data_IF_676562369173
#
_entry.id   IF_676562369173
#
_cell.length_a   1.000
_cell.length_b   1.000
_cell.length_c   1.000
_cell.angle_alpha   90.00
_cell.angle_beta   90.00
_cell.angle_gamma   90.00
#
_symmetry.space_group_name_H-M   'P 1'
#
loop_
_entity.id
_entity.type
_entity.pdbx_description
1 polymer ?
#
# COMPACT_ATOMS: atom_id res chain seq x y z
N UNK A 1 5.97 7.90 5.66
CA UNK A 1 7.31 7.94 4.42
C UNK A 1 6.40 6.47 3.60
N UNK A 2 6.70 5.49 4.02
CA UNK A 2 6.09 4.55 2.93
C UNK A 2 4.84 4.51 2.38
N UNK A 3 3.70 4.44 3.61
CA UNK A 3 2.56 4.18 3.73
C UNK A 3 2.31 5.63 3.14
N UNK A 4 2.50 6.80 3.35
CA UNK A 4 2.11 8.04 2.78
C UNK A 4 2.70 8.05 1.20
N UNK A 5 3.49 7.41 0.88
CA UNK A 5 4.06 7.33 -0.52
C UNK A 5 3.29 6.64 -1.06
N UNK A 6 3.00 5.54 -0.71
CA UNK A 6 1.51 4.28 -1.44
C UNK A 6 0.17 5.09 -1.77
N UNK A 7 -0.33 5.72 -0.17
CA UNK A 7 -1.49 6.44 -0.71
C UNK A 7 -1.25 7.71 -1.35
N UNK A 8 0.01 8.22 -1.57
CA UNK A 8 0.15 9.54 -2.34
C UNK A 8 0.21 8.84 -3.91
N UNK A 9 0.78 7.98 -4.03
CA UNK A 9 0.85 7.16 -5.30
C UNK A 9 -0.98 7.02 -5.89
N UNK A 10 -1.34 6.10 -4.98
CA UNK A 10 -2.68 6.17 -4.97
C UNK A 10 -3.73 6.47 -5.57
N UNK A 11 -3.48 8.05 -4.95
CA UNK A 11 -3.95 9.27 -4.53
C UNK A 11 -5.56 9.10 -3.49
N UNK A 12 -4.83 8.30 -2.53
CA UNK A 12 -6.12 8.29 -1.69
C UNK A 12 -5.51 9.14 -0.39
N UNK A 13 -4.23 9.61 -0.25
CA UNK A 13 -3.45 10.04 0.72
C UNK A 13 -4.85 11.82 1.18
N UNK A 14 -5.11 11.78 2.17
CA UNK A 14 -5.65 12.76 3.00
C UNK A 14 -4.44 13.82 3.72
N UNK A 15 -4.65 15.09 3.01
CA UNK A 15 -3.34 16.00 3.19
C UNK A 15 -4.09 16.86 4.63
N UNK A 16 -4.98 16.98 5.09
CA UNK A 16 -5.70 17.76 5.88
C UNK A 16 -4.87 17.41 7.65
N UNK A 17 -4.56 18.94 7.47
CA UNK A 17 -3.26 18.98 8.74
C UNK A 17 -3.95 19.43 10.05
N UNK A 18 -3.72 19.02 11.22
CA UNK A 18 -4.10 18.92 12.51
C UNK A 18 -5.49 17.50 13.27
N UNK A 19 -6.02 17.86 14.02
CA UNK A 19 -7.21 16.70 14.67
C UNK A 19 -6.87 15.62 15.26
N UNK A 20 -7.55 14.99 15.68
CA UNK A 20 -7.52 13.43 16.18
C UNK A 20 -6.71 12.82 15.90
N UNK A 21 -5.86 11.95 16.57
CA UNK A 21 -5.27 10.46 16.07
C UNK A 21 -6.41 9.63 15.50
N UNK A 22 -5.63 9.20 14.72
CA UNK A 22 -6.37 7.79 13.49
C UNK A 22 -6.56 6.17 13.79
N UNK A 23 -7.08 5.49 14.03
CA UNK A 23 -6.89 4.00 13.85
C UNK A 23 -6.82 3.46 12.60
N UNK A 24 -5.65 3.21 11.58
CA UNK A 24 -6.18 2.92 10.31
C UNK A 24 -6.23 1.03 9.97
N UNK A 25 -6.20 0.19 8.83
CA UNK A 25 -6.03 -0.74 8.67
C UNK A 25 -5.16 -1.62 9.88
N UNK A 26 -5.34 -2.71 10.56
CA UNK A 26 -4.30 -3.23 11.25
C UNK A 26 -4.82 -4.64 11.78
N UNK A 27 -3.94 -5.65 11.64
CA UNK A 27 -4.61 -6.69 12.16
C UNK A 27 -5.42 -7.22 13.77
N UNK A 28 -6.67 -8.07 13.72
CA UNK A 28 -7.21 -8.31 14.94
C UNK A 28 -6.23 -8.96 16.05
N UNK A 29 -6.82 -8.73 17.23
CA UNK A 29 -6.33 -9.47 18.39
C UNK A 29 -4.89 -8.81 18.86
N UNK A 30 -4.38 -7.44 18.49
CA UNK A 30 -2.44 -6.90 18.75
C UNK A 30 -2.89 -5.77 19.73
N UNK A 31 -4.14 -6.08 20.76
CA UNK A 31 -4.39 -5.14 21.71
C UNK A 31 -5.27 -5.89 22.27
N UNK A 32 -5.52 -7.52 22.26
CA UNK A 32 -6.21 -7.83 23.34
C UNK A 32 -4.92 -8.90 24.42
N UNK A 33 -3.50 -9.00 24.19
CA UNK A 33 -3.07 -9.26 24.78
C UNK A 33 -2.37 -8.51 26.34
N UNK A 34 -2.79 -7.60 25.73
CA UNK A 34 -2.35 -6.19 27.35
C UNK A 34 -3.18 -6.12 27.96
N UNK A 35 -3.34 -7.72 29.21
CA UNK A 35 -4.29 -7.95 30.26
C UNK A 35 -4.22 -6.64 31.23
N UNK A 36 -5.45 -5.98 31.04
CA UNK A 36 -5.95 -5.26 32.06
C UNK A 36 -7.54 -4.62 31.79
N UNK A 37 -8.06 -4.70 32.85
CA UNK A 37 -9.92 -5.02 32.97
C UNK A 37 -10.39 -3.53 32.40
N UNK A 38 -9.82 -2.75 31.89
CA UNK A 38 -10.56 -1.27 31.29
C UNK A 38 -9.50 -0.98 30.26
N UNK A 39 -8.33 -1.92 29.04
CA UNK A 39 -7.86 -1.05 28.48
C UNK A 39 -8.84 -1.22 26.73
N UNK A 40 -8.80 -0.14 26.68
CA UNK A 40 -9.52 -0.45 25.16
C UNK A 40 -8.93 -0.58 24.25
N UNK A 41 -10.45 -1.30 23.43
CA UNK A 41 -9.71 -2.37 22.16
C UNK A 41 -9.79 -1.80 21.08
N UNK A 42 -8.98 -2.04 20.50
CA UNK A 42 -8.86 -1.48 18.54
C UNK A 42 -10.11 -1.49 18.24
N UNK A 43 -10.59 -0.44 17.52
CA UNK A 43 -11.46 -0.11 16.89
C UNK A 43 -11.03 0.52 15.36
N UNK A 44 -10.73 -0.11 14.61
CA UNK A 44 -10.31 0.78 13.38
C UNK A 44 -11.56 1.48 13.19
N UNK A 45 -10.91 2.56 12.59
CA UNK A 45 -11.62 4.01 12.27
C UNK A 45 -11.86 3.95 10.28
N UNK A 46 -13.15 4.42 9.96
CA UNK A 46 -13.72 4.30 9.05
C UNK A 46 -13.24 5.70 7.88
N UNK A 47 -13.60 4.90 6.19
CA UNK A 47 -13.27 6.54 5.45
C UNK A 47 -12.18 7.52 5.56
N UNK A 48 -12.14 8.67 5.36
CA UNK A 48 -10.95 9.22 5.29
C UNK A 48 -9.99 9.26 6.62
N UNK A 49 -10.59 8.53 7.70
CA UNK A 49 -9.37 8.37 8.70
C UNK A 49 -8.35 7.19 7.85
N UNK A 50 -9.14 6.27 7.57
CA UNK A 50 -8.36 5.52 7.16
C UNK A 50 -6.77 5.76 6.19
N UNK A 51 -6.86 7.04 5.52
CA UNK A 51 -6.20 7.75 4.14
C UNK A 51 -5.58 8.80 5.14
N UNK A 52 -5.19 8.88 5.95
CA UNK A 52 -4.92 10.19 6.86
C UNK A 52 -3.21 9.99 7.06
N UNK A 53 -2.11 10.95 7.15
CA UNK A 53 -0.53 10.88 7.30
C UNK A 53 -0.53 10.14 8.18
N UNK A 54 0.34 9.05 8.03
CA UNK A 54 1.12 8.35 8.89
C UNK A 54 1.37 8.53 10.37
N UNK A 55 1.77 9.98 10.75
CA UNK A 55 1.99 10.73 11.81
C UNK A 55 0.89 11.08 12.55
N UNK A 56 -0.56 10.93 11.89
CA UNK A 56 -1.37 11.02 12.85
C UNK A 56 -2.13 10.01 13.47
N UNK A 57 -1.15 8.28 12.79
CA UNK A 57 -1.57 7.55 13.35
C UNK A 57 -1.30 7.12 14.90
N UNK A 58 -2.76 6.91 15.59
CA UNK A 58 -2.28 6.10 16.94
C UNK A 58 -1.19 5.34 17.50
N UNK A 59 -0.67 5.86 18.17
CA UNK A 59 0.51 5.10 18.75
C UNK A 59 0.16 4.62 20.23
N UNK A 60 0.05 3.48 20.18
CA UNK A 60 -0.20 3.01 21.99
C UNK A 60 1.25 2.37 21.99
N UNK A 61 1.81 2.59 23.81
CA UNK A 61 3.24 2.56 23.97
C UNK A 61 3.69 1.37 23.92
N UNK A 62 2.63 0.16 24.60
CA UNK A 62 3.71 -1.20 23.77
C UNK A 62 2.70 -2.16 23.10
N UNK A 63 1.78 -1.73 21.91
CA UNK A 63 2.02 -2.29 21.11
C UNK A 63 1.38 -0.84 19.96
N UNK A 64 2.76 -1.09 19.47
CA UNK A 64 3.14 -0.04 18.37
C UNK A 64 2.06 -0.28 16.73
N UNK A 65 1.97 0.78 15.96
CA UNK A 65 1.15 0.58 15.09
C UNK A 65 2.53 -0.74 14.43
N UNK A 66 1.00 -2.06 13.64
CA UNK A 66 2.39 -2.99 13.08
C UNK A 66 3.09 -3.05 11.91
N UNK A 67 2.94 -2.11 11.23
CA UNK A 67 3.65 -1.67 10.35
C UNK A 67 4.91 -0.64 10.22
N UNK A 68 4.75 -0.09 11.02
CA UNK A 68 5.37 1.01 11.56
C UNK A 68 6.63 -0.34 11.96
N UNK A 69 6.12 -0.58 13.22
CA UNK A 69 7.02 -1.92 13.68
C UNK A 69 8.27 -2.73 12.62
N UNK A 70 7.23 -3.25 11.67
CA UNK A 70 7.61 -4.03 10.40
C UNK A 70 8.81 -3.49 9.84
N UNK A 71 8.77 -2.31 9.46
CA UNK A 71 9.99 -1.51 9.12
C UNK A 71 10.83 -0.31 10.25
N UNK A 72 10.95 -1.37 11.42
CA UNK A 72 11.94 -1.48 12.16
C UNK A 72 11.61 0.42 13.25
N UNK A 73 10.73 1.03 13.02
CA UNK A 73 10.08 2.13 13.76
C UNK A 73 10.27 1.75 15.61
N UNK A 74 11.71 2.57 16.32
CA UNK A 74 11.65 2.35 17.72
C UNK A 74 10.45 2.36 18.37
N UNK A 75 10.73 1.57 19.17
CA UNK A 75 9.65 1.70 20.58
C UNK A 75 9.67 2.95 21.25
N UNK A 76 8.82 3.56 21.93
CA UNK A 76 8.96 4.29 22.47
C UNK A 76 8.92 4.11 24.18
N UNK A 77 9.94 2.99 24.25
CA UNK A 77 9.81 2.80 25.52
C UNK A 77 11.23 3.24 26.15
N UNK A 78 12.49 3.09 25.42
CA UNK A 78 13.65 3.63 25.69
C UNK A 78 14.14 4.78 24.54
N UNK A 79 15.53 5.07 24.61
CA UNK A 79 15.73 6.12 24.14
C UNK A 79 16.41 4.98 22.40
N UNK A 80 16.69 5.46 21.66
CA UNK A 80 16.65 5.08 20.43
C UNK A 80 17.98 6.15 19.35
N UNK A 81 18.96 5.92 19.86
CA UNK A 81 20.42 7.22 18.80
C UNK A 81 20.01 6.59 17.52
N UNK A 82 20.18 5.89 17.15
CA UNK A 82 20.03 5.49 15.08
C UNK A 82 19.16 4.29 15.53
N UNK A 83 18.39 4.26 13.76
CA UNK A 83 17.68 3.53 13.72
C UNK A 83 18.37 2.75 12.27
N UNK A 84 18.34 1.22 13.01
CA UNK A 84 18.38 0.31 12.25
C UNK A 84 18.27 0.34 10.69
N UNK A 85 19.14 -0.58 9.62
CA UNK A 85 18.89 -0.75 8.45
C UNK A 85 18.80 -2.46 7.98
N UNK A 86 17.79 -2.70 8.17
CA UNK A 86 17.65 -3.89 7.66
C UNK A 86 16.30 -4.24 6.70
N UNK A 87 16.60 -5.28 5.93
CA UNK A 87 15.56 -5.78 5.02
C UNK A 87 14.68 -7.02 5.20
N UNK A 88 14.34 -7.31 6.06
CA UNK A 88 13.52 -8.43 6.35
C UNK A 88 12.53 -8.76 5.36
N UNK A 89 11.92 -9.92 5.79
CA UNK A 89 11.38 -10.69 4.80
C UNK A 89 9.76 -10.10 5.02
N UNK A 90 10.13 -10.09 6.35
CA UNK A 90 8.43 -9.47 7.01
C UNK A 90 8.04 -8.25 6.56
N UNK A 91 8.98 -7.15 6.19
CA UNK A 91 8.62 -5.87 5.41
C UNK A 91 8.35 -6.13 4.48
N UNK A 92 8.70 -7.04 3.42
CA UNK A 92 8.15 -7.06 1.96
C UNK A 92 6.47 -7.89 2.00
N UNK A 93 6.72 -8.74 2.95
CA UNK A 93 5.21 -9.38 3.20
C UNK A 93 4.09 -7.95 3.65
N UNK A 94 4.30 -7.24 4.24
CA UNK A 94 3.60 -5.98 4.69
C UNK A 94 3.51 -5.38 3.43
N UNK A 95 4.16 -5.02 2.98
CA UNK A 95 3.91 -4.70 1.16
C UNK A 95 3.44 -5.20 0.34
N UNK A 96 3.25 -6.34 0.57
CA UNK A 96 2.08 -7.54 -0.44
C UNK A 96 0.67 -7.82 0.12
N UNK A 97 0.58 -7.87 1.32
CA UNK A 97 -0.36 -8.31 1.76
C UNK A 97 -1.20 -7.47 2.57
N UNK A 98 -0.66 -6.27 3.24
CA UNK A 98 -1.23 -5.50 4.58
C UNK A 98 -2.67 -4.36 3.44
N UNK A 99 -3.92 -4.53 3.99
CA UNK A 99 -4.78 -4.18 3.13
C UNK A 99 -4.54 -2.29 2.88
N UNK A 100 -3.76 -1.91 3.44
CA UNK A 100 -3.06 -0.72 3.08
C UNK A 100 -2.64 -0.04 1.97
N UNK A 101 -1.37 -1.06 1.55
CA UNK A 101 -0.76 -0.94 0.56
C UNK A 101 -1.76 -1.62 -0.63
N UNK A 102 -2.40 -2.78 -0.69
CA UNK A 102 -2.79 -3.52 -1.57
C UNK A 102 -4.40 -2.65 -2.34
N UNK A 103 -4.58 -1.78 -1.05
CA UNK A 103 -5.60 -0.69 -1.83
C UNK A 103 -5.50 0.08 -2.80
N UNK A 104 -4.16 0.89 -2.22
CA UNK A 104 -3.58 1.87 -2.91
C UNK A 104 -2.76 1.55 -3.91
N UNK A 105 -2.41 0.04 -4.42
CA UNK A 105 -1.96 -0.09 -5.46
C UNK A 105 -3.24 -0.76 -6.13
N UNK A 106 -4.41 -0.79 -5.96
CA UNK A 106 -5.57 -0.98 -6.48
C UNK A 106 -5.76 0.45 -7.17
N UNK A 107 -5.85 1.91 -6.19
CA UNK A 107 -6.50 2.89 -6.68
C UNK A 107 -5.14 3.49 -7.21
N UNK A 108 -4.16 3.10 -7.36
CA UNK A 108 -2.68 3.37 -8.07
C UNK A 108 -3.21 2.88 -9.66
N UNK A 109 -3.67 1.59 -9.79
CA UNK A 109 -4.02 1.01 -10.89
C UNK A 109 -5.17 1.68 -12.00
N UNK A 110 -6.20 1.84 -11.03
CA UNK A 110 -7.53 2.56 -11.77
C UNK A 110 -6.99 4.13 -12.21
N UNK A 111 -6.07 4.63 -11.64
CA UNK A 111 -5.62 5.79 -11.96
C UNK A 111 -4.25 5.79 -13.09
N UNK A 112 -3.49 4.54 -13.21
CA UNK A 112 -2.79 4.74 -14.63
C UNK A 112 -3.54 4.11 -15.76
N UNK A 113 -4.64 3.39 -15.69
CA UNK A 113 -5.63 2.97 -16.29
C UNK A 113 -6.47 3.94 -16.91
N UNK A 114 -6.96 5.23 -16.61
CA UNK A 114 -7.65 6.61 -16.76
C UNK A 114 -6.39 7.58 -17.61
N UNK A 115 -5.44 7.58 -16.77
CA UNK A 115 -5.11 9.10 -17.01
C UNK A 115 -3.56 8.59 -18.25
N UNK A 116 -3.14 7.05 -18.06
CA UNK A 116 -2.08 6.84 -18.82
C UNK A 116 -2.09 6.84 -20.07
N UNK A 117 -3.14 7.19 -20.88
CA UNK A 117 -3.68 6.67 -22.07
C UNK A 117 -3.34 5.22 -22.51
N UNK A 118 -3.70 5.12 -24.32
CA UNK A 118 -4.08 4.29 -24.93
C UNK A 118 -3.17 3.28 -24.86
N UNK A 119 -2.30 3.15 -24.63
CA UNK A 119 -0.61 2.24 -24.80
C UNK A 119 -0.76 1.45 -23.58
N UNK A 120 0.04 0.05 -23.39
CA UNK A 120 0.45 -0.39 -21.97
C UNK A 120 1.75 0.52 -21.82
N UNK A 121 2.35 0.54 -22.79
CA UNK A 121 3.88 1.27 -22.47
C UNK A 121 3.38 2.59 -21.83
N UNK A 122 2.87 3.68 -22.22
CA UNK A 122 2.19 4.73 -21.53
C UNK A 122 1.98 4.57 -19.97
N UNK A 123 1.19 3.63 -19.95
CA UNK A 123 0.77 3.16 -18.64
C UNK A 123 2.01 2.69 -18.24
N UNK A 124 2.58 1.63 -18.11
CA UNK A 124 3.40 1.88 -17.43
C UNK A 124 4.61 2.78 -16.98
N UNK A 125 5.36 3.52 -17.93
CA UNK A 125 5.39 4.27 -17.47
C UNK A 125 5.10 5.63 -16.40
N UNK A 126 3.60 5.84 -16.85
CA UNK A 126 3.29 6.58 -15.86
C UNK A 126 3.13 6.00 -14.44
N UNK A 127 2.94 4.81 -14.49
CA UNK A 127 2.72 4.05 -13.06
C UNK A 127 4.55 4.20 -12.42
N UNK A 128 5.78 3.90 -13.02
CA UNK A 128 6.83 3.85 -12.95
C UNK A 128 7.23 5.09 -12.62
N UNK A 129 6.83 6.26 -13.07
CA UNK A 129 6.81 7.46 -12.52
C UNK A 129 6.12 7.87 -11.49
N UNK A 130 4.71 7.97 -11.26
CA UNK A 130 4.13 7.66 -10.20
C UNK A 130 4.89 7.24 -8.58
N UNK A 131 5.06 6.21 -8.81
CA UNK A 131 6.34 5.71 -7.92
C UNK A 131 7.69 5.86 -7.32
N UNK A 132 8.34 6.03 -8.62
CA UNK A 132 10.03 6.10 -8.73
C UNK A 132 10.25 7.17 -9.24
N UNK A 133 9.23 8.46 -9.38
CA UNK A 133 9.62 9.99 -9.39
C UNK A 133 10.43 9.85 -11.32
N UNK A 134 10.89 8.67 -11.63
CA UNK A 134 11.46 8.76 -12.95
C UNK A 134 10.92 8.06 -14.15
N UNK A 135 11.60 8.11 -15.43
CA UNK A 135 10.56 7.24 -16.48
C UNK A 135 11.85 5.85 -16.14
N UNK A 136 10.77 4.86 -16.51
CA UNK A 136 11.68 3.50 -16.68
C UNK A 136 12.95 3.63 -17.61
N UNK A 137 13.71 2.88 -17.36
CA UNK A 137 14.58 2.63 -18.65
C UNK A 137 14.04 1.33 -19.45
N UNK A 138 14.65 1.32 -20.83
CA UNK A 138 13.98 -0.09 -21.59
C UNK A 138 13.95 -1.27 -21.20
N UNK A 139 15.04 -1.80 -20.23
CA UNK A 139 15.44 -2.80 -19.55
C UNK A 139 14.20 -3.17 -18.53
N UNK A 140 13.85 -2.05 -18.08
CA UNK A 140 12.95 -1.88 -16.49
C UNK A 140 11.23 -2.08 -17.38
N UNK A 141 11.15 -1.40 -18.66
CA UNK A 141 10.10 -1.42 -18.80
C UNK A 141 9.76 -2.81 -19.84
N UNK A 142 10.45 -3.24 -20.14
CA UNK A 142 11.12 -5.11 -20.65
C UNK A 142 9.96 -5.74 -19.91
N UNK A 143 10.56 -5.57 -18.35
CA UNK A 143 10.53 -6.55 -17.35
C UNK A 143 9.06 -6.48 -16.64
N UNK A 144 8.62 -4.79 -16.82
CA UNK A 144 7.09 -4.45 -16.45
C UNK A 144 5.89 -5.03 -17.43
N UNK A 145 6.54 -4.92 -19.02
CA UNK A 145 5.88 -5.39 -20.18
C UNK A 145 5.29 -6.61 -20.06
N UNK A 146 6.21 -7.68 -19.57
CA UNK A 146 6.40 -9.30 -19.49
C UNK A 146 5.58 -9.66 -18.62
N UNK A 147 6.00 -8.94 -17.10
CA UNK A 147 5.10 -9.74 -15.77
C UNK A 147 3.70 -8.68 -15.85
N UNK A 148 3.43 -7.77 -16.88
CA UNK A 148 1.72 -7.20 -16.99
C UNK A 148 0.84 -8.31 -17.74
N UNK A 149 1.94 -8.36 -18.75
CA UNK A 149 1.06 -9.84 -20.00
C UNK A 149 0.72 -11.58 -18.91
N UNK A 150 1.79 -11.75 -18.06
CA UNK A 150 1.51 -12.97 -17.30
C UNK A 150 0.40 -12.70 -16.69
N UNK A 151 0.16 -11.50 -15.72
CA UNK A 151 -0.65 -11.27 -14.63
C UNK A 151 -1.74 -10.89 -15.14
N UNK A 152 -1.87 -10.68 -16.55
CA UNK A 152 -3.45 -10.19 -17.21
C UNK A 152 -4.02 -11.63 -18.16
N UNK A 153 -3.01 -12.76 -18.10
CA UNK A 153 -3.38 -13.74 -18.98
C UNK A 153 -3.94 -15.10 -17.48
N UNK A 154 -3.02 -15.20 -16.21
CA UNK A 154 -3.66 -15.52 -15.10
C UNK A 154 -4.79 -14.73 -14.18
N UNK A 155 -5.16 -13.26 -14.48
CA UNK A 155 -6.28 -12.94 -14.07
C UNK A 155 -7.41 -13.19 -15.01
N UNK A 156 -7.44 -13.18 -16.45
CA UNK A 156 -8.32 -14.05 -17.18
C UNK A 156 -8.28 -15.33 -16.87
N UNK A 157 -7.79 -16.36 -16.70
CA UNK A 157 -8.13 -17.69 -16.42
C UNK A 157 -8.58 -17.62 -14.91
N UNK A 158 -8.60 -16.79 -14.04
CA UNK A 158 -9.24 -16.64 -12.26
C UNK A 158 -9.85 -15.79 -11.94
N UNK A 159 -10.97 -15.11 -13.00
CA UNK A 159 -11.74 -14.16 -12.48
C UNK A 159 -12.33 -14.17 -10.96
N UNK A 160 -12.54 -15.08 -10.31
CA UNK A 160 -12.50 -14.86 -9.00
C UNK A 160 -11.43 -14.57 -8.03
N UNK A 161 -10.36 -14.71 -8.93
CA UNK A 161 -9.47 -13.93 -8.16
C UNK A 161 -8.66 -12.55 -8.05
N UNK A 162 -9.40 -11.81 -9.38
CA UNK A 162 -9.54 -10.72 -9.84
C UNK A 162 -9.75 -10.08 -8.79
N UNK A 163 -11.51 -10.42 -8.79
CA UNK A 163 -12.62 -10.01 -7.35
C UNK A 163 -11.90 -10.27 -6.31
N UNK A 164 -11.64 -10.93 -5.78
CA UNK A 164 -10.92 -11.18 -4.34
C UNK A 164 -10.01 -9.95 -3.80
N UNK A 165 -9.01 -9.77 -4.79
CA UNK A 165 -7.90 -8.59 -5.27
C UNK A 165 -8.81 -7.12 -5.46
N UNK A 166 -10.08 -7.12 -6.51
CA UNK A 166 -10.25 -5.89 -6.08
C UNK A 166 -11.39 -5.19 -4.66
N UNK A 167 -11.26 -6.32 -4.38
CA UNK A 167 -12.40 -5.97 -2.69
C UNK A 167 -11.60 -5.85 -1.42
N UNK A 168 -10.50 -5.84 -1.52
CA UNK A 168 -9.28 -5.65 -0.70
C UNK A 168 -9.38 -3.85 -0.44
N UNK A 169 -9.67 -3.54 1.19
CA UNK A 169 -10.11 -1.91 1.33
C UNK A 169 -11.44 -1.57 1.51
N UNK A 170 -11.73 -0.51 1.71
CA UNK A 170 -12.99 0.41 2.12
C UNK A 170 -13.22 1.20 0.82
N UNK A 171 -12.45 2.03 -0.08
CA UNK A 171 -12.59 2.65 -1.03
C UNK A 171 -13.75 1.72 -2.25
N UNK A 172 -14.53 2.19 -2.69
CA UNK A 172 -15.39 1.37 -4.38
C UNK A 172 -14.06 0.92 -5.09
N UNK A 173 -14.18 0.12 -5.68
CA UNK A 173 -13.78 0.21 -7.45
C UNK A 173 -14.31 0.72 -8.09
N UNK A 174 -13.54 1.28 -9.15
CA UNK A 174 -14.25 1.81 -10.53
C UNK A 174 -14.93 0.57 -11.31
N UNK A 175 -16.27 0.58 -11.36
CA UNK A 175 -17.01 -0.49 -12.62
C UNK A 175 -17.15 -0.40 -13.90
N UNK A 176 -16.46 0.96 -13.78
CA UNK A 176 -16.18 1.07 -15.80
C UNK A 176 -15.10 0.56 -16.32
N UNK A 177 -14.13 -0.28 -15.33
CA UNK A 177 -13.01 -0.79 -15.54
C UNK A 177 -13.18 -2.22 -15.77
N UNK A 178 -12.22 -3.01 -16.62
CA UNK A 178 -12.27 -4.33 -16.89
C UNK A 178 -11.90 -4.88 -15.46
N UNK A 179 -12.30 -5.77 -14.71
CA UNK A 179 -11.74 -6.37 -13.92
C UNK A 179 -10.47 -7.06 -13.69
N UNK A 180 -10.36 -8.04 -14.59
CA UNK A 180 -8.89 -8.19 -14.84
C UNK A 180 -8.05 -7.88 -14.86
N UNK A 181 -8.19 -6.38 -16.32
CA UNK A 181 -7.32 -5.28 -16.53
C UNK A 181 -6.81 -5.10 -15.20
N UNK A 182 -7.95 -4.31 -14.62
CA UNK A 182 -7.95 -3.73 -13.18
C UNK A 182 -7.05 -4.61 -12.12
N UNK A 183 -6.96 -6.02 -12.11
CA UNK A 183 -6.43 -6.70 -11.10
C UNK A 183 -4.67 -6.73 -11.48
N UNK A 184 -4.60 -6.87 -12.94
CA UNK A 184 -3.37 -7.33 -13.28
C UNK A 184 -2.40 -5.96 -12.86
N UNK A 185 -2.86 -4.71 -13.23
CA UNK A 185 -2.54 -3.46 -13.01
C UNK A 185 -2.19 -3.24 -11.66
N UNK A 186 -3.29 -3.65 -10.98
CA UNK A 186 -3.17 -3.45 -9.45
C UNK A 186 -1.80 -4.81 -8.55
N UNK A 187 -2.12 -5.55 -9.28
CA UNK A 187 -0.95 -6.37 -8.95
C UNK A 187 0.59 -5.79 -9.23
N UNK A 188 0.55 -5.56 -10.16
CA UNK A 188 2.31 -4.73 -10.82
C UNK A 188 1.94 -3.66 -10.01
N UNK A 189 1.29 -3.18 -10.04
CA UNK A 189 1.51 -1.62 -8.99
C UNK A 189 2.00 -2.30 -7.48
N UNK A 190 1.39 -3.08 -7.10
CA UNK A 190 2.15 -3.53 -5.74
C UNK A 190 3.36 -3.74 -5.67
N UNK A 191 3.96 -5.05 -6.80
CA UNK A 191 4.91 -5.03 -6.85
C UNK A 191 6.19 -3.92 -7.19
N UNK A 192 5.63 -3.28 -7.63
CA UNK A 192 6.55 -1.97 -8.15
C UNK A 192 6.38 -1.15 -6.83
N UNK A 193 5.49 -0.97 -5.92
CA UNK A 193 5.56 -0.02 -4.70
C UNK A 193 6.60 -0.60 -3.50
N UNK A 194 6.37 -2.19 -3.82
CA UNK A 194 7.57 -3.00 -3.21
C UNK A 194 9.14 -3.39 -3.52
N UNK A 195 9.12 -2.47 -4.47
CA UNK A 195 10.94 -2.01 -4.74
C UNK A 195 11.96 -1.51 -3.58
N UNK A 196 13.00 -1.70 -3.85
CA UNK A 196 14.32 -0.65 -2.92
C UNK A 196 14.00 0.57 -3.17
N UNK A 197 13.76 0.82 -4.49
CA UNK A 197 13.70 2.18 -5.05
C UNK A 197 12.83 2.77 -4.70
N UNK A 198 11.21 1.94 -4.19
CA UNK A 198 10.22 2.87 -4.10
C UNK A 198 10.22 3.07 -2.58
N UNK A 199 10.77 2.58 -1.86
CA UNK A 199 11.06 2.15 -0.56
C UNK A 199 12.00 3.35 0.26
N UNK A 200 12.43 3.20 -0.60
CA UNK A 200 14.31 4.49 -0.24
C UNK A 200 14.12 5.70 -0.80
N UNK A 201 13.73 5.91 -2.26
CA UNK A 201 13.95 6.92 -2.58
C UNK A 201 12.61 8.02 -2.87
N UNK A 202 12.04 8.20 -1.52
CA UNK A 202 10.90 8.69 -2.16
C UNK A 202 10.59 10.26 -1.33
#
# INVERSE_FOLDING_TARGET
MIRDHALSAGGLLVGWLGGESVRPYQPPGLWDDVVYENVPRFVQDHGEKLYRRSLYTYWKRSVPPPNMQAFDAPSREVCVLTRAKTNTPLAALVLMNDPTFVEASRKLAGRVLRDGGATAESRLTLLHRLVCGRHPTEHELGLLSGALAELQTSFHAEPAAAKRLLEVGETPRDESLDAAELAAYASLANAVLGTDEAITRN
#
